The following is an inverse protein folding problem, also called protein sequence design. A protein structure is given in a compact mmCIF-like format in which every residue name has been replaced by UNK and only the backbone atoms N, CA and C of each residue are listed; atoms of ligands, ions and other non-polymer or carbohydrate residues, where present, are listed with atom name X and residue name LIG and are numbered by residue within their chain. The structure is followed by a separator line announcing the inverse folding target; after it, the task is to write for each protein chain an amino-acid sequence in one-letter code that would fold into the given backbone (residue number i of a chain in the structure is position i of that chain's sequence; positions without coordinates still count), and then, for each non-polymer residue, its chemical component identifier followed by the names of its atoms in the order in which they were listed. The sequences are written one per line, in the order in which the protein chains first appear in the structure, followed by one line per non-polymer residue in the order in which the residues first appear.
data_IF_792484969901
#
_entry.id   IF_792484969901
#
_cell.length_a   1.000
_cell.length_b   1.000
_cell.length_c   1.000
_cell.angle_alpha   90.00
_cell.angle_beta   90.00
_cell.angle_gamma   90.00
#
_symmetry.space_group_name_H-M   'P 1'
#
loop_
_entity.id
_entity.type
_entity.pdbx_description
1 polymer ?
#
# COMPACT_ATOMS: atom_id res chain seq x y z
N UNK A 1 8.46 24.65 -4.36
CA UNK A 1 9.57 24.02 -4.61
C UNK A 1 9.66 22.73 -4.11
N UNK A 2 10.61 22.81 -2.20
CA UNK A 2 10.76 21.90 -1.60
C UNK A 2 9.44 20.77 -2.07
N UNK A 3 8.34 20.72 -1.75
CA UNK A 3 6.81 19.89 -2.15
C UNK A 3 7.36 19.22 -2.89
N UNK A 4 7.77 19.66 -4.31
CA UNK A 4 7.89 19.14 -5.59
C UNK A 4 9.08 18.21 -5.34
N UNK A 5 10.19 18.78 -4.90
CA UNK A 5 11.30 18.18 -4.70
C UNK A 5 11.29 16.56 -4.14
N UNK A 6 10.50 16.74 -2.64
CA UNK A 6 9.97 15.92 -2.04
C UNK A 6 8.86 14.70 -2.62
N UNK A 7 8.16 15.51 -3.30
CA UNK A 7 7.27 14.38 -4.54
C UNK A 7 8.15 13.47 -5.16
N UNK A 8 9.24 14.29 -6.52
CA UNK A 8 10.30 13.74 -6.79
C UNK A 8 11.20 12.27 -6.68
N UNK A 9 11.83 12.74 -5.15
CA UNK A 9 12.47 11.69 -4.34
C UNK A 9 11.33 10.73 -4.25
N UNK A 10 10.03 11.27 -3.58
CA UNK A 10 9.60 9.71 -2.93
C UNK A 10 9.19 9.00 -4.31
N UNK A 11 9.06 9.28 -5.60
CA UNK A 11 8.81 8.56 -6.07
C UNK A 11 9.85 8.03 -7.21
N UNK A 12 11.46 8.26 -7.04
CA UNK A 12 12.51 8.12 -7.50
C UNK A 12 13.03 6.62 -6.59
N UNK A 13 11.46 5.63 -6.49
CA UNK A 13 12.10 4.12 -6.10
C UNK A 13 11.03 3.03 -6.88
N UNK A 14 11.38 2.21 -6.70
CA UNK A 14 10.41 1.29 -7.04
C UNK A 14 10.10 0.57 -7.02
N UNK A 15 9.62 0.28 -5.32
CA UNK A 15 8.85 -0.26 -4.32
C UNK A 15 7.18 1.18 -4.23
N UNK A 16 8.23 2.32 -4.17
CA UNK A 16 7.11 3.18 -3.75
C UNK A 16 5.98 3.42 -5.25
N UNK A 17 6.81 3.32 -6.34
CA UNK A 17 6.04 3.91 -7.41
C UNK A 17 5.23 2.35 -7.41
N UNK A 18 5.01 0.99 -7.69
CA UNK A 18 4.34 -0.26 -7.49
C UNK A 18 3.20 0.40 -6.35
N UNK A 19 3.96 0.53 -5.19
CA UNK A 19 2.38 0.66 -4.20
C UNK A 19 1.76 1.53 -4.46
N UNK A 20 2.34 2.69 -5.12
CA UNK A 20 1.06 4.03 -5.94
C UNK A 20 0.28 3.21 -7.04
N UNK A 21 0.99 2.84 -7.98
CA UNK A 21 0.26 2.16 -8.81
C UNK A 21 -0.58 1.10 -8.75
N UNK A 22 -0.61 -0.03 -7.35
CA UNK A 22 -1.56 -0.75 -6.89
C UNK A 22 -2.83 0.18 -6.34
N UNK A 23 -2.70 0.89 -5.84
CA UNK A 23 -3.57 1.82 -5.28
C UNK A 23 -4.33 2.51 -6.75
N UNK A 24 -3.85 2.99 -7.47
CA UNK A 24 -4.37 3.64 -8.69
C UNK A 24 -4.87 2.04 -9.26
N UNK A 25 -4.46 1.40 -9.83
CA UNK A 25 -5.31 -0.36 -10.23
C UNK A 25 -6.66 -0.78 -8.93
N UNK A 26 -6.16 -0.55 -8.30
CA UNK A 26 -7.50 -1.07 -7.63
C UNK A 26 -8.63 -0.24 -6.75
N UNK A 27 -8.33 1.10 -7.22
CA UNK A 27 -9.11 2.28 -6.61
C UNK A 27 -9.86 1.56 -5.47
N UNK A 28 -9.51 0.72 -4.15
CA UNK A 28 -9.48 0.53 -2.86
C UNK A 28 -8.55 0.57 -2.22
N UNK A 29 -8.86 0.92 -0.82
CA UNK A 29 -7.34 1.40 0.38
C UNK A 29 -6.87 0.16 0.76
N UNK A 30 -5.90 -0.32 0.51
CA UNK A 30 -5.28 -1.13 0.97
C UNK A 30 -4.41 -1.22 2.16
N UNK A 31 -4.58 -2.03 3.12
CA UNK A 31 -3.34 -2.75 4.36
C UNK A 31 -1.90 -3.02 4.20
N UNK A 32 -1.15 -2.19 5.15
CA UNK A 32 0.35 -2.86 5.21
C UNK A 32 0.81 -4.50 4.86
N UNK A 33 -0.43 -5.00 5.18
CA UNK A 33 -0.03 -6.89 4.95
C UNK A 33 -0.45 -7.04 3.78
N UNK A 34 -1.32 -6.00 3.00
CA UNK A 34 -1.67 -6.54 1.34
C UNK A 34 -0.59 -6.20 0.60
N UNK A 35 0.33 -5.13 0.71
CA UNK A 35 1.46 -4.59 0.20
C UNK A 35 2.48 -5.72 0.46
N UNK A 36 2.48 -6.08 1.44
CA UNK A 36 3.93 -6.84 2.33
C UNK A 36 3.33 -8.18 1.25
N UNK A 37 2.43 -8.63 0.97
CA UNK A 37 2.28 -10.15 0.23
C UNK A 37 2.31 -9.60 -1.46
N UNK A 38 1.87 -8.93 -1.66
CA UNK A 38 1.78 -8.84 -3.07
C UNK A 38 2.82 -7.93 -3.58
N UNK A 39 3.72 -7.36 -3.07
CA UNK A 39 5.11 -6.78 -3.33
C UNK A 39 6.20 -7.51 -3.29
N UNK A 40 6.15 -8.46 -2.09
CA UNK A 40 7.49 -9.52 -1.39
C UNK A 40 8.58 -8.83 -1.07
N UNK A 41 8.16 -7.58 -0.20
CA UNK A 41 8.72 -6.46 0.20
C UNK A 41 8.72 -6.99 1.73
N UNK A 42 9.38 -6.92 2.60
CA UNK A 42 9.22 -6.74 4.40
C UNK A 42 8.42 -5.94 4.66
N UNK A 43 7.75 -6.55 6.00
CA UNK A 43 6.53 -5.70 6.11
C UNK A 43 7.56 -3.91 6.78
N UNK A 44 8.36 -3.95 7.52
CA UNK A 44 8.81 -3.14 7.71
C UNK A 44 9.62 -2.12 6.57
N UNK A 45 10.31 -2.68 5.39
CA UNK A 45 10.20 -1.54 4.75
C UNK A 45 9.10 -1.24 3.90
N UNK A 46 8.02 -1.92 3.51
CA UNK A 46 6.72 -1.64 3.43
C UNK A 46 6.25 0.10 4.19
N UNK A 47 6.02 -0.82 5.29
CA UNK A 47 5.66 0.75 6.24
C UNK A 47 6.44 1.80 6.29
N UNK A 48 7.97 1.53 5.85
CA UNK A 48 8.70 2.52 5.92
C UNK A 48 8.57 3.65 4.60
N UNK A 49 8.08 2.56 3.47
CA UNK A 49 7.72 3.22 2.04
C UNK A 49 6.30 4.35 2.12
N UNK A 50 5.71 3.54 2.76
CA UNK A 50 4.04 4.12 3.36
C UNK A 50 4.38 5.33 3.59
N UNK A 51 5.25 5.61 4.90
CA UNK A 51 5.46 6.96 5.49
C UNK A 51 5.84 7.88 4.48
N UNK A 52 7.02 7.58 3.67
CA UNK A 52 7.58 7.98 2.89
C UNK A 52 6.92 8.67 1.92
N UNK A 53 6.33 7.93 1.57
CA UNK A 53 4.75 8.27 0.60
C UNK A 53 3.81 9.26 0.69
N UNK A 54 3.27 9.13 1.73
CA UNK A 54 2.32 9.78 2.78
C UNK A 54 2.66 11.60 2.99
N UNK A 55 4.04 11.29 3.48
CA UNK A 55 4.71 12.30 3.92
C UNK A 55 4.88 13.62 2.80
N UNK A 56 5.42 12.97 1.37
CA UNK A 56 4.94 13.47 -0.07
C UNK A 56 3.76 13.76 -0.58
N UNK A 57 2.44 13.55 0.59
CA UNK A 57 1.07 13.47 -0.12
C UNK A 57 0.93 13.00 -1.04
N UNK A 58 1.44 11.53 -1.26
CA UNK A 58 1.21 10.91 -2.86
C UNK A 58 0.13 9.86 -1.86
N UNK A 59 -0.22 9.90 -1.26
CA UNK A 59 -0.96 8.71 -0.69
C UNK A 59 -1.64 8.98 0.69
N UNK A 60 -2.38 8.86 1.48
CA UNK A 60 -3.64 9.20 2.28
C UNK A 60 -3.76 7.89 3.26
N UNK A 61 -3.73 8.38 4.62
CA UNK A 61 -4.11 7.40 5.59
C UNK A 61 -5.50 7.29 6.73
N UNK A 62 -6.02 5.93 6.37
CA UNK A 62 -7.39 6.50 7.18
C UNK A 62 -7.08 4.64 8.02
N UNK A 63 -8.06 4.95 9.59
CA UNK A 63 -7.96 3.98 10.42
C UNK A 63 -9.03 3.95 10.57
N UNK A 64 -9.24 2.47 10.76
CA UNK A 64 -10.75 2.00 11.52
C UNK A 64 -10.42 1.06 12.48
N UNK A 65 -10.56 1.47 13.70
CA UNK A 65 -10.57 0.76 14.88
C UNK A 65 -8.95 0.60 14.84
N UNK A 66 -8.46 -0.92 15.08
CA UNK A 66 -7.22 -1.37 15.13
C UNK A 66 -6.50 -1.38 13.75
N UNK A 67 -7.18 -1.17 12.44
CA UNK A 67 -6.99 -1.38 10.79
C UNK A 67 -6.15 -0.07 10.91
N UNK A 68 -4.89 0.33 10.16
CA UNK A 68 -4.92 1.30 9.06
C UNK A 68 -5.04 0.73 7.55
N UNK A 69 -4.89 1.88 6.76
CA UNK A 69 -5.19 1.53 5.20
C UNK A 69 -4.84 2.46 4.76
N UNK A 70 -4.51 2.41 3.35
CA UNK A 70 -3.62 3.27 2.66
C UNK A 70 -4.73 3.89 1.81
N UNK A 71 -4.99 4.81 0.28
CA UNK A 71 -5.39 5.10 -0.14
C UNK A 71 -4.85 6.43 -1.42
N UNK A 72 -5.24 6.63 -2.15
CA UNK A 72 -4.64 8.10 -2.72
C UNK A 72 -5.49 8.88 -2.14
N UNK A 73 -4.67 10.52 -2.72
CA UNK A 73 -5.50 11.22 -2.04
C UNK A 73 -6.61 11.98 -2.33
N UNK A 74 -7.44 12.37 -1.48
CA UNK A 74 -8.35 13.24 -2.07
C UNK A 74 -7.61 14.57 -2.14
N UNK A 75 -7.67 15.23 -3.03
CA UNK A 75 -6.43 16.16 -3.73
C UNK A 75 -7.51 17.08 -4.81
N UNK A 76 -7.18 18.20 -4.63
CA UNK A 76 -7.21 19.24 -5.96
C UNK A 76 -5.93 19.91 -5.99
N UNK A 77 -4.48 19.46 -5.70
CA UNK A 77 -3.64 19.97 -6.38
C UNK A 77 -3.12 18.73 -7.59
N UNK A 78 -3.37 20.27 -8.48
CA UNK A 78 -3.61 19.61 -9.73
C UNK A 78 -2.02 18.62 -10.79
N UNK A 79 -0.52 18.73 -9.49
CA UNK A 79 0.50 18.78 -10.02
C UNK A 79 0.44 17.11 -9.34
N UNK A 80 -0.30 16.78 -8.24
CA UNK A 80 -0.46 15.56 -7.77
C UNK A 80 -1.33 14.66 -8.63
N UNK A 81 -2.17 15.64 -9.17
CA UNK A 81 -3.47 14.67 -10.00
C UNK A 81 -2.64 14.20 -11.25
N UNK A 82 -1.53 15.21 -11.50
CA UNK A 82 -0.41 15.00 -13.15
C UNK A 82 -0.07 13.68 -12.59
N UNK A 83 1.03 13.73 -11.52
CA UNK A 83 1.66 12.80 -11.09
C UNK A 83 0.94 11.20 -10.88
N UNK A 84 -0.39 11.52 -10.51
CA UNK A 84 -1.29 10.13 -10.69
C UNK A 84 -1.26 9.86 -12.00
N UNK A 85 -1.85 10.28 -13.07
CA UNK A 85 -2.33 10.08 -14.14
C UNK A 85 -1.05 9.49 -14.86
N UNK A 86 0.40 10.14 -14.79
CA UNK A 86 1.76 9.70 -15.53
C UNK A 86 2.01 7.95 -14.62
N UNK A 87 1.92 8.14 -13.54
CA UNK A 87 2.27 6.64 -12.91
C UNK A 87 0.89 5.66 -13.72
N UNK A 88 -0.56 6.16 -13.52
CA UNK A 88 -1.45 5.44 -14.40
C UNK A 88 -0.72 4.92 -15.84
N UNK A 89 -0.08 5.67 -16.80
CA UNK A 89 0.33 5.24 -17.87
C UNK A 89 1.55 4.07 -17.92
N UNK A 90 1.66 3.61 -16.47
CA UNK A 90 2.88 2.86 -16.74
C UNK A 90 2.03 1.82 -17.30
N UNK A 91 3.07 0.87 -17.94
CA UNK A 91 2.27 -0.63 -18.43
C UNK A 91 2.28 -1.61 -17.40
N UNK A 92 0.94 -1.83 -17.32
CA UNK A 92 0.21 -2.83 -15.96
C UNK A 92 1.12 -4.24 -16.26
N UNK A 93 1.99 -4.61 -17.61
CA UNK A 93 2.39 -5.75 -18.02
C UNK A 93 3.59 -6.18 -17.15
N UNK A 94 4.03 -4.70 -16.78
CA UNK A 94 5.35 -4.33 -15.90
C UNK A 94 5.32 -5.01 -14.62
N UNK A 95 3.94 -4.84 -13.96
CA UNK A 95 3.08 -5.07 -12.69
C UNK A 95 2.35 -6.65 -12.64
N UNK A 96 2.39 -7.36 -13.62
CA UNK A 96 1.30 -8.47 -13.97
C UNK A 96 1.38 -9.45 -12.53
N UNK A 97 2.45 -9.80 -11.85
CA UNK A 97 2.76 -10.17 -10.73
C UNK A 97 2.48 -9.48 -9.64
N UNK A 98 2.60 -8.48 -9.07
CA UNK A 98 2.25 -7.79 -8.52
C UNK A 98 0.49 -7.30 -7.95
N UNK A 99 0.12 -7.19 -9.40
CA UNK A 99 -1.09 -7.43 -9.52
C UNK A 99 -2.42 -8.71 -9.69
N UNK A 100 -1.41 -9.61 -10.13
CA UNK A 100 -1.53 -10.96 -10.02
C UNK A 100 -2.12 -11.10 -8.29
N UNK A 101 -1.03 -11.09 -7.29
CA UNK A 101 -0.63 -11.11 -5.90
C UNK A 101 -1.60 -10.30 -4.96
N UNK A 102 -1.99 -9.24 -5.40
CA UNK A 102 -3.14 -8.47 -4.58
C UNK A 102 -4.43 -8.58 -4.89
N UNK A 103 -4.40 -9.26 -6.64
CA UNK A 103 -6.32 -9.56 -5.70
C UNK A 103 -6.34 -10.92 -5.41
N UNK A 104 -5.15 -11.85 -4.98
CA UNK A 104 -5.57 -12.99 -4.85
C UNK A 104 -5.53 -12.75 -3.11
N UNK A 105 -4.84 -11.52 -2.67
CA UNK A 105 -5.36 -10.96 -1.36
C UNK A 105 -6.26 -10.19 -1.09
N UNK A 106 -6.57 -9.66 -1.73
CA UNK A 106 -7.82 -9.02 -1.73
C UNK A 106 -9.21 -10.23 -1.44
N UNK A 107 -9.16 -11.29 -2.34
CA UNK A 107 -10.62 -12.03 -2.21
C UNK A 107 -10.46 -12.61 -1.34
N UNK A 108 -9.00 -12.71 -0.25
CA UNK A 108 -9.33 -13.05 1.45
C UNK A 108 -10.14 -12.45 2.23
N UNK A 109 -10.55 -10.97 1.71
CA UNK A 109 -10.70 -10.12 2.62
C UNK A 109 -12.09 -10.74 3.78
N UNK A 110 -12.34 -10.71 4.57
CA UNK A 110 -13.61 -10.68 5.73
C UNK A 110 -14.33 -9.06 5.80
N UNK A 111 -15.25 -8.97 5.42
CA UNK A 111 -16.23 -7.77 5.31
C UNK A 111 -15.85 -6.76 4.93
N UNK A 112 -14.86 -6.50 3.88
CA UNK A 112 -14.13 -6.30 3.32
C UNK A 112 -12.68 -5.48 4.03
N UNK A 113 -12.25 -6.36 4.97
CA UNK A 113 -11.11 -5.71 5.72
C UNK A 113 -10.31 -7.27 5.64
N UNK A 114 -8.84 -6.48 5.80
CA UNK A 114 -7.70 -7.74 6.24
C UNK A 114 -8.03 -7.98 7.44
N UNK A 115 -8.13 -9.29 7.81
CA UNK A 115 -8.20 -9.62 9.07
C UNK A 115 -7.22 -11.47 9.30
N UNK A 116 -6.16 -11.21 8.17
CA UNK A 116 -4.94 -12.57 8.25
C UNK A 116 -4.03 -11.95 8.27
N UNK A 117 -3.70 -10.73 8.60
CA UNK A 117 -1.96 -10.57 8.64
C UNK A 117 -1.07 -10.77 7.61
N UNK A 118 -0.03 -10.64 7.28
CA UNK A 118 1.30 -11.33 6.46
C UNK A 118 0.63 -12.67 6.16
N UNK A 119 0.47 -12.81 5.14
CA UNK A 119 0.67 -14.74 4.72
C UNK A 119 1.87 -14.97 4.97
N UNK A 120 2.69 -14.32 3.96
CA UNK A 120 4.33 -14.86 3.55
C UNK A 120 5.33 -14.33 5.25
N UNK A 121 5.28 -15.54 5.56
CA UNK A 121 6.04 -15.71 7.58
C UNK A 121 7.08 -14.86 7.05
N UNK A 122 8.52 -15.34 5.82
CA UNK A 122 9.24 -14.69 6.22
C UNK A 122 9.67 -13.23 5.37
N UNK A 123 8.48 -12.68 5.21
CA UNK A 123 8.37 -11.46 5.18
C UNK A 123 8.09 -10.77 6.07
N UNK A 124 7.60 -10.82 7.57
CA UNK A 124 7.72 -10.45 8.77
C UNK A 124 9.28 -9.82 9.37
N UNK A 125 8.61 -8.80 10.07
CA UNK A 125 10.07 -8.19 10.48
C UNK A 125 10.33 -9.03 11.78
N UNK A 126 12.07 -9.46 12.22
CA UNK A 126 12.11 -10.57 13.31
C UNK A 126 11.76 -9.92 14.71
N UNK A 127 10.83 -8.46 14.74
CA UNK A 127 10.20 -7.81 15.90
C UNK A 127 8.75 -8.07 15.61
N UNK A 128 8.38 -8.40 16.89
CA UNK A 128 6.75 -9.44 16.96
C UNK A 128 5.95 -8.02 16.80
N UNK A 129 5.61 -7.99 15.95
CA UNK A 129 4.20 -6.77 15.80
C UNK A 129 3.17 -8.29 16.67
N UNK A 130 2.84 -7.58 17.82
CA UNK A 130 1.85 -8.53 18.44
C UNK A 130 0.65 -8.96 17.35
N UNK A 131 0.98 -9.99 16.73
CA UNK A 131 -0.86 -10.94 16.06
C UNK A 131 -1.45 -11.40 16.90
N UNK A 132 -2.56 -9.89 17.97
CA UNK A 132 -3.83 -10.60 17.84
C UNK A 132 -4.36 -11.22 17.48
N UNK A 133 -4.37 -11.12 15.63
CA UNK A 133 -5.64 -11.85 15.34
C UNK A 133 -6.75 -12.79 15.19
N UNK A 134 -6.34 -13.78 15.97
CA UNK A 134 -6.97 -14.54 16.83
C UNK A 134 -8.33 -14.71 17.22
N UNK A 135 -8.33 -13.88 17.77
CA UNK A 135 -9.67 -13.84 19.44
C UNK A 135 -10.94 -13.20 19.62
N UNK A 136 -11.24 -12.40 18.24
CA UNK A 136 -12.29 -11.34 18.07
C UNK A 136 -13.35 -11.79 17.41
N UNK A 137 -13.53 -13.23 17.11
CA UNK A 137 -13.70 -13.34 15.44
C UNK A 137 -14.61 -14.67 15.88
N UNK A 138 -14.58 -15.43 17.10
CA UNK A 138 -15.42 -16.52 17.70
C UNK A 138 -16.55 -16.48 18.17
N UNK A 139 -17.18 -15.42 18.22
CA UNK A 139 -18.72 -14.99 19.20
C UNK A 139 -19.53 -14.72 18.32
#
# INVERSE_FOLDING_TARGET
MLEYLEKFKALSDETRLRIVHLLIEKNTPLCVCEFTDALEVSQYNVSRHLKILKHAKLIEENKEGRWVYFGLPKTEDAFTELIIEAIRRIPKSILSKDLEEIDKRLAIRTNGKCLTGVKKEHLLSTHPVKDKITKEFKK
#
